data_IF_691471978158
#
_entry.id   IF_691471978158
#
_cell.length_a   1.000
_cell.length_b   1.000
_cell.length_c   1.000
_cell.angle_alpha   90.00
_cell.angle_beta   90.00
_cell.angle_gamma   90.00
#
_symmetry.space_group_name_H-M   'P 1'
#
loop_
_entity.id
_entity.type
_entity.pdbx_description
1 polymer ?
#
# COMPACT_ATOMS: atom_id res chain seq x y z
N UNK A 1 -20.69 -7.71 4.64
CA UNK A 1 -20.91 -9.03 4.15
C UNK A 1 -19.17 -8.99 3.29
N UNK A 2 -18.48 -10.12 3.52
CA UNK A 2 -17.40 -10.10 2.58
C UNK A 2 -17.61 -11.16 1.11
N UNK A 3 -17.49 -10.66 -0.17
CA UNK A 3 -17.71 -11.33 -1.20
C UNK A 3 -16.90 -12.03 -1.51
N UNK A 4 -15.26 -12.40 -0.72
CA UNK A 4 -14.27 -12.83 -0.94
C UNK A 4 -13.45 -13.71 0.37
N UNK A 5 -13.28 -14.62 0.19
CA UNK A 5 -12.31 -15.14 1.63
C UNK A 5 -11.25 -14.51 1.61
N UNK A 6 -10.31 -14.69 1.22
CA UNK A 6 -9.30 -13.19 1.58
C UNK A 6 -9.59 -11.82 1.98
N UNK A 7 -10.42 -11.85 1.41
CA UNK A 7 -10.91 -10.44 1.92
C UNK A 7 -11.72 -9.90 3.46
N UNK A 8 -12.00 -11.09 3.81
CA UNK A 8 -12.09 -11.55 5.05
C UNK A 8 -11.01 -12.12 6.08
N UNK A 9 -10.19 -12.56 5.56
CA UNK A 9 -8.59 -12.96 6.67
C UNK A 9 -7.74 -12.12 6.39
N UNK A 10 -7.85 -10.84 5.20
CA UNK A 10 -7.47 -9.59 5.41
C UNK A 10 -7.97 -8.84 6.90
N UNK A 11 -9.63 -8.59 6.56
CA UNK A 11 -10.19 -8.15 7.35
C UNK A 11 -9.91 -8.23 8.79
N UNK A 12 -9.87 -9.92 9.07
CA UNK A 12 -9.65 -10.59 10.54
C UNK A 12 -8.32 -9.71 11.25
N UNK A 13 -7.67 -9.86 9.91
CA UNK A 13 -6.18 -9.55 10.82
C UNK A 13 -5.94 -8.05 11.34
N UNK A 14 -6.75 -7.11 10.77
CA UNK A 14 -7.29 -5.93 11.61
C UNK A 14 -7.61 -6.12 12.97
N UNK A 15 -8.08 -6.73 13.14
CA UNK A 15 -8.98 -7.52 14.78
C UNK A 15 -7.32 -7.85 15.72
N UNK A 16 -7.15 -8.72 14.83
CA UNK A 16 -5.50 -9.17 15.52
C UNK A 16 -4.33 -9.32 15.80
N UNK A 17 -4.04 -7.36 14.79
CA UNK A 17 -3.06 -6.88 14.49
C UNK A 17 -1.87 -7.75 13.99
N UNK A 18 -2.30 -8.71 13.39
CA UNK A 18 -1.47 -9.54 12.73
C UNK A 18 -0.57 -8.74 11.05
N UNK A 19 0.39 -9.18 11.43
CA UNK A 19 0.82 -7.82 9.95
C UNK A 19 2.16 -9.12 9.66
N UNK A 20 1.94 -9.79 8.69
CA UNK A 20 2.82 -10.76 8.18
C UNK A 20 4.11 -10.05 6.98
N UNK A 21 3.36 -9.09 6.80
CA UNK A 21 4.08 -8.38 5.82
C UNK A 21 5.35 -7.56 5.95
N UNK A 22 6.34 -7.61 6.12
CA UNK A 22 7.45 -7.02 6.77
C UNK A 22 8.48 -6.15 5.98
N UNK A 23 8.68 -4.97 5.99
CA UNK A 23 9.90 -4.47 5.39
C UNK A 23 11.32 -4.80 5.95
N UNK A 24 12.06 -5.14 5.01
CA UNK A 24 13.26 -5.51 5.53
C UNK A 24 14.61 -4.61 5.49
N UNK A 25 14.13 -3.62 4.84
CA UNK A 25 14.60 -2.11 4.88
C UNK A 25 14.74 -1.29 6.17
N UNK A 26 13.20 -1.53 6.84
CA UNK A 26 13.33 -0.91 7.96
C UNK A 26 12.26 -1.22 9.23
N UNK A 27 11.90 -2.78 8.97
CA UNK A 27 11.61 -3.51 10.04
C UNK A 27 10.20 -3.43 10.11
N UNK A 28 9.76 -2.25 9.40
CA UNK A 28 7.87 -1.86 9.36
C UNK A 28 7.23 -3.15 8.88
N UNK A 29 6.22 -3.34 9.57
CA UNK A 29 5.20 -4.66 9.30
C UNK A 29 3.60 -3.79 8.45
N UNK A 30 3.32 -4.89 8.05
CA UNK A 30 1.61 -4.35 7.06
C UNK A 30 0.45 -5.82 7.10
N UNK A 31 -0.72 -5.97 7.18
CA UNK A 31 -1.50 -6.41 7.34
C UNK A 31 -1.46 -7.02 6.07
N UNK A 32 -1.02 -6.44 4.57
CA UNK A 32 -1.46 -6.79 3.14
C UNK A 32 -0.71 -6.16 2.48
N UNK A 33 -0.07 -7.26 1.67
CA UNK A 33 0.88 -7.30 0.59
C UNK A 33 0.91 -5.93 -0.18
N UNK A 34 0.22 -5.44 -0.35
CA UNK A 34 0.10 -4.23 -1.30
C UNK A 34 0.06 -2.78 -0.37
N UNK A 35 0.06 -2.50 0.92
CA UNK A 35 0.68 -1.78 0.93
C UNK A 35 2.33 -1.38 1.69
N UNK A 36 2.88 -3.10 1.77
CA UNK A 36 4.23 -3.25 1.98
C UNK A 36 4.72 -2.71 0.75
N UNK A 37 4.38 -2.90 -0.88
CA UNK A 37 4.51 -2.59 -1.67
C UNK A 37 4.49 -0.88 -1.90
N UNK A 38 3.56 -0.62 -1.91
CA UNK A 38 3.47 1.16 -1.61
C UNK A 38 4.56 2.03 -0.85
N UNK A 39 4.43 1.02 0.38
CA UNK A 39 5.46 1.69 1.18
C UNK A 39 7.17 1.64 0.77
N UNK A 40 7.38 0.45 0.15
CA UNK A 40 8.75 0.50 -0.08
C UNK A 40 9.20 1.03 -1.66
N UNK A 41 7.88 1.69 -1.88
CA UNK A 41 7.83 3.05 -2.94
C UNK A 41 8.41 4.58 -1.96
N UNK A 42 8.49 4.78 -0.69
CA UNK A 42 8.92 5.59 -0.45
C UNK A 42 10.32 5.31 0.01
N UNK A 43 11.12 4.42 0.03
CA UNK A 43 12.27 4.02 0.33
C UNK A 43 13.47 4.88 -0.90
N UNK A 44 12.64 4.01 -2.37
CA UNK A 44 13.45 4.37 -3.04
C UNK A 44 12.85 5.74 -4.27
N UNK A 45 12.19 6.31 -3.30
CA UNK A 45 11.31 7.70 -4.34
C UNK A 45 10.73 7.24 -5.53
N UNK A 46 10.45 6.15 -5.79
CA UNK A 46 9.69 5.84 -7.51
C UNK A 46 8.23 6.46 -7.20
N UNK A 47 7.92 7.27 -7.96
CA UNK A 47 6.54 7.68 -8.22
C UNK A 47 6.31 7.30 -9.48
N UNK A 48 5.87 6.53 -10.01
CA UNK A 48 4.68 5.51 -10.98
C UNK A 48 3.60 6.29 -11.35
N UNK A 49 2.84 6.92 -10.78
CA UNK A 49 1.77 7.59 -11.40
C UNK A 49 1.83 9.10 -11.70
N UNK A 50 1.95 9.92 -12.65
CA UNK A 50 2.55 11.19 -13.02
C UNK A 50 1.33 11.54 -13.64
N UNK A 51 1.06 13.05 -13.31
CA UNK A 51 -0.29 13.52 -14.05
C UNK A 51 0.36 14.15 -15.22
N UNK A 52 -0.49 14.14 -16.13
CA UNK A 52 0.18 14.92 -17.37
C UNK A 52 -0.04 16.11 -17.53
N UNK A 53 -1.50 16.98 -17.19
CA UNK A 53 -1.34 18.42 -17.49
C UNK A 53 0.30 19.16 -16.74
N UNK A 54 0.49 18.54 -14.83
CA UNK A 54 1.43 19.51 -14.52
C UNK A 54 2.54 18.72 -13.95
N UNK A 55 2.95 17.56 -14.65
CA UNK A 55 3.61 16.34 -14.41
C UNK A 55 4.37 15.94 -13.09
N UNK A 56 3.04 16.40 -11.74
CA UNK A 56 3.55 15.87 -10.72
C UNK A 56 3.19 14.63 -10.12
N UNK A 57 4.20 13.93 -9.82
CA UNK A 57 4.14 12.47 -9.55
C UNK A 57 3.98 12.04 -7.86
N UNK A 58 2.79 10.81 -8.12
CA UNK A 58 2.31 10.13 -6.60
C UNK A 58 2.73 8.98 -7.08
N UNK A 59 3.11 8.38 -5.21
CA UNK A 59 3.45 7.30 -5.10
C UNK A 59 2.00 6.39 -5.25
N UNK A 60 0.98 6.34 -4.86
CA UNK A 60 -0.33 6.17 -5.00
C UNK A 60 -1.39 6.14 -6.05
N UNK A 61 -1.89 5.71 -6.77
CA UNK A 61 -2.77 6.05 -7.69
C UNK A 61 -4.09 7.10 -7.41
N UNK A 62 -5.01 7.20 -5.76
CA UNK A 62 -5.76 7.41 -5.61
C UNK A 62 -5.06 8.83 -5.07
N UNK A 63 -3.88 9.35 -4.76
CA UNK A 63 -3.62 10.45 -4.75
C UNK A 63 -3.23 11.37 -5.97
N UNK A 64 -3.24 10.73 -7.14
CA UNK A 64 -3.11 11.46 -8.33
C UNK A 64 -4.68 11.42 -9.05
N UNK A 65 -5.41 10.50 -8.56
CA UNK A 65 -7.13 10.87 -8.76
C UNK A 65 -7.50 11.81 -8.11
N UNK A 66 -6.91 12.41 -6.71
CA UNK A 66 -7.81 13.32 -6.00
C UNK A 66 -6.46 14.35 -6.04
N UNK A 67 -5.70 14.77 -6.85
CA UNK A 67 -4.48 15.98 -7.21
C UNK A 67 -5.42 16.47 -8.51
#
# INVERSE_FOLDING_TARGET
SFTRRSRLIEHHRTHTGEKPFVCDDCGKSFTVRSSLIKHHLSHTGKKPFSCADCGKSFTVRSNLIAH
#
